data_IF_086720107273
#
_entry.id   IF_086720107273
#
_cell.length_a   1.000
_cell.length_b   1.000
_cell.length_c   1.000
_cell.angle_alpha   90.00
_cell.angle_beta   90.00
_cell.angle_gamma   90.00
#
_symmetry.space_group_name_H-M   'P 1'
#
loop_
_entity.id
_entity.type
_entity.pdbx_description
1 polymer ?
#
# COMPACT_ATOMS: atom_id res chain seq x y z
N UNK A 1 -1.64 -5.93 5.20
CA UNK A 1 -1.92 -6.34 3.83
C UNK A 1 -0.51 -5.69 3.62
N UNK A 2 -0.36 -6.79 2.13
CA UNK A 2 0.93 -7.03 1.47
C UNK A 2 1.08 -5.79 0.19
N UNK A 3 -0.29 -4.95 0.71
CA UNK A 3 -0.99 -3.93 -1.08
C UNK A 3 -1.71 -4.78 -1.85
N UNK A 4 -1.52 -3.84 -2.85
CA UNK A 4 -2.18 -4.65 -4.13
C UNK A 4 -2.45 -3.26 -4.67
N UNK A 5 -3.84 -3.03 -4.87
CA UNK A 5 -4.27 -1.75 -6.00
C UNK A 5 -3.84 -0.08 -5.71
N UNK A 6 -2.92 0.38 -6.63
CA UNK A 6 -2.33 1.94 -5.94
C UNK A 6 -3.99 2.79 -5.87
N UNK A 7 -5.17 2.26 -6.67
CA UNK A 7 -6.02 3.37 -7.01
C UNK A 7 -6.98 3.15 -5.98
N UNK A 8 -6.93 1.66 -5.48
CA UNK A 8 -7.84 1.61 -4.01
C UNK A 8 -7.10 1.85 -2.76
N UNK A 9 -5.85 1.72 -2.71
CA UNK A 9 -4.83 2.20 -1.84
C UNK A 9 -5.34 3.84 -1.55
N UNK A 10 -5.43 4.43 -2.71
CA UNK A 10 -5.24 5.90 -2.17
C UNK A 10 -6.92 6.54 -2.02
N UNK A 11 -8.05 5.74 -2.41
CA UNK A 11 -9.47 5.85 -2.38
C UNK A 11 -9.52 5.54 -0.59
N UNK A 12 -9.11 4.83 -0.47
CA UNK A 12 -8.92 4.11 1.52
C UNK A 12 -8.01 5.15 2.16
N UNK A 13 -6.96 5.98 1.77
CA UNK A 13 -6.33 6.34 2.17
C UNK A 13 -7.00 8.03 2.65
N UNK A 14 -8.12 8.43 1.59
CA UNK A 14 -8.50 9.62 1.72
C UNK A 14 -9.22 9.41 2.52
N UNK A 15 -10.51 8.33 2.28
CA UNK A 15 -11.33 8.13 3.31
C UNK A 15 -10.89 8.42 4.98
N UNK A 16 -9.47 8.08 5.09
CA UNK A 16 -9.37 7.66 6.69
C UNK A 16 -8.87 9.22 6.81
N UNK A 17 -8.21 9.94 5.85
CA UNK A 17 -8.02 11.44 6.13
C UNK A 17 -9.07 12.09 6.22
N UNK A 18 -10.16 11.95 5.60
CA UNK A 18 -11.54 12.51 5.90
C UNK A 18 -11.82 12.26 7.14
N UNK A 19 -11.58 10.92 7.96
CA UNK A 19 -12.29 10.54 9.25
C UNK A 19 -11.58 11.21 10.16
N UNK A 20 -9.97 11.41 10.27
CA UNK A 20 -9.04 11.65 11.36
C UNK A 20 -9.30 13.73 11.44
N UNK A 21 -10.09 13.84 10.14
CA UNK A 21 -10.61 15.42 10.76
C UNK A 21 -11.59 15.37 11.36
N UNK A 22 -12.28 14.64 11.99
CA UNK A 22 -13.33 13.95 13.37
C UNK A 22 -13.10 13.93 14.10
N UNK A 23 -12.44 12.74 14.04
CA UNK A 23 -11.80 11.92 15.67
C UNK A 23 -10.13 11.04 14.95
N UNK A 24 -9.77 10.82 15.88
CA UNK A 24 -8.20 10.02 15.81
C UNK A 24 -8.37 9.22 15.44
N UNK A 25 -7.78 8.81 14.30
CA UNK A 25 -7.31 7.45 13.70
C UNK A 25 -6.21 6.58 13.84
N UNK A 26 -6.06 5.51 14.54
CA UNK A 26 -4.58 5.35 14.92
C UNK A 26 -4.74 3.68 13.73
N UNK A 27 -3.11 3.40 14.13
CA UNK A 27 -2.90 1.61 12.77
C UNK A 27 -2.06 0.93 13.75
N UNK A 28 -3.20 -0.52 13.83
CA UNK A 28 -2.29 -1.37 14.29
C UNK A 28 -1.72 -2.35 13.39
N UNK A 29 -0.31 -2.75 13.20
CA UNK A 29 0.09 -3.69 12.29
C UNK A 29 0.25 -4.72 12.89
N UNK A 30 -0.43 -5.89 12.97
CA UNK A 30 0.16 -6.80 13.67
C UNK A 30 1.10 -7.99 12.73
N UNK A 31 0.68 -7.82 11.49
CA UNK A 31 1.60 -8.97 10.88
C UNK A 31 2.34 -8.01 9.80
N UNK A 32 1.36 -7.48 8.60
CA UNK A 32 2.36 -6.87 7.62
C UNK A 32 1.63 -5.56 7.25
N UNK A 33 2.36 -4.33 6.66
CA UNK A 33 1.61 -2.90 6.45
C UNK A 33 2.52 -3.07 4.88
N UNK A 34 2.79 -3.47 3.65
CA UNK A 34 3.46 -3.37 2.63
C UNK A 34 2.86 -2.72 1.58
N UNK A 35 3.79 -1.97 0.77
CA UNK A 35 3.21 -1.42 -0.43
C UNK A 35 1.77 -0.41 -0.44
N UNK A 36 0.72 -0.86 -0.87
CA UNK A 36 -0.22 -0.59 -0.51
C UNK A 36 -0.86 -0.33 0.78
N UNK A 37 -0.31 -1.13 1.55
CA UNK A 37 -0.72 -1.94 2.91
C UNK A 37 -0.08 -0.22 4.06
N UNK A 38 1.01 0.11 3.26
CA UNK A 38 2.01 1.21 4.21
C UNK A 38 0.89 1.93 3.79
N UNK A 39 0.74 2.66 2.42
CA UNK A 39 0.17 3.96 1.58
C UNK A 39 -1.01 3.61 2.93
N UNK A 40 -2.16 2.88 2.66
CA UNK A 40 -3.06 3.18 3.28
C UNK A 40 -2.47 3.31 5.54
N UNK A 41 -1.64 2.85 5.77
CA UNK A 41 -1.30 3.21 7.29
C UNK A 41 -0.29 4.04 7.46
N UNK A 42 -0.13 5.38 6.54
CA UNK A 42 0.52 6.66 6.95
C UNK A 42 -0.82 7.58 6.68
N UNK A 43 -1.97 7.03 6.59
CA UNK A 43 -3.14 8.08 7.20
C UNK A 43 -3.52 8.20 7.98
N UNK A 44 -3.40 7.41 8.93
CA UNK A 44 -3.03 7.07 10.55
C UNK A 44 -2.41 8.26 11.40
N UNK A 45 -3.20 8.93 11.98
CA UNK A 45 -2.57 9.86 13.52
C UNK A 45 -0.94 9.34 13.86
N UNK A 46 -1.36 7.64 14.61
CA UNK A 46 0.10 7.00 14.70
C UNK A 46 0.23 5.68 14.50
N UNK A 47 1.05 5.06 14.34
CA UNK A 47 1.26 3.44 13.74
C UNK A 47 1.78 2.89 15.29
N UNK A 48 1.40 1.81 15.04
CA UNK A 48 1.77 0.59 15.92
C UNK A 48 2.10 -0.27 15.04
N UNK A 49 3.28 -0.86 15.37
CA UNK A 49 3.81 -2.61 14.83
C UNK A 49 4.51 -3.82 15.68
N UNK A 50 3.41 -4.37 15.48
CA UNK A 50 4.24 -5.27 16.34
C UNK A 50 5.80 -5.67 16.02
N UNK A 51 6.46 -6.39 16.90
CA UNK A 51 8.20 -6.61 16.57
C UNK A 51 8.59 -7.11 16.05
N UNK A 52 7.97 -7.78 14.75
CA UNK A 52 8.13 -9.29 13.75
C UNK A 52 7.03 -8.17 12.66
N UNK A 53 6.37 -7.97 13.07
CA UNK A 53 5.61 -7.42 11.56
C UNK A 53 6.68 -6.27 10.53
N UNK A 54 6.43 -6.94 9.24
CA UNK A 54 7.08 -6.77 8.12
C UNK A 54 6.34 -5.09 7.35
N UNK A 55 6.84 -4.24 7.64
CA UNK A 55 6.43 -2.53 6.80
C UNK A 55 7.38 -2.05 5.76
N UNK A 56 6.78 -1.38 5.27
CA UNK A 56 7.37 -0.40 3.56
C UNK A 56 7.22 -1.23 2.64
N UNK A 57 7.95 -1.27 1.23
CA UNK A 57 7.65 -1.67 0.30
C UNK A 57 6.99 -0.07 -0.39
N UNK A 58 7.74 0.69 -0.14
CA UNK A 58 7.34 1.91 -0.59
C UNK A 58 7.62 2.21 -1.39
N UNK A 59 7.28 1.60 -2.93
CA UNK A 59 7.61 0.99 -4.10
C UNK A 59 6.46 0.84 -5.16
N UNK A 60 6.73 1.01 -6.65
CA UNK A 60 5.53 0.70 -7.56
C UNK A 60 6.34 -0.23 -8.47
N UNK A 61 5.35 -1.50 -8.76
CA UNK A 61 5.76 -2.56 -9.25
C UNK A 61 4.90 -2.47 -10.63
N UNK A 62 4.99 -2.79 -11.76
CA UNK A 62 3.86 -3.23 -12.87
C UNK A 62 4.75 -3.93 -14.14
N UNK A 63 4.12 -4.48 -14.53
CA UNK A 63 4.18 -5.31 -15.82
C UNK A 63 3.25 -6.22 -16.56
N UNK A 64 3.40 -6.84 -17.86
CA UNK A 64 2.82 -7.78 -18.43
C UNK A 64 3.38 -9.16 -18.83
N UNK A 65 3.10 -9.71 -19.24
CA UNK A 65 3.43 -11.50 -19.17
C UNK A 65 3.03 -11.48 -20.85
N UNK A 66 4.14 -11.46 -21.99
CA UNK A 66 4.22 -11.98 -22.94
C UNK A 66 4.19 -13.19 -23.35
N UNK A 67 3.49 -14.27 -24.06
CA UNK A 67 3.54 -15.35 -23.95
C UNK A 67 3.23 -15.47 -25.70
N UNK A 68 3.58 -14.75 -26.78
CA UNK A 68 3.44 -14.98 -28.12
C UNK A 68 4.18 -16.23 -28.56
N UNK A 69 5.45 -16.39 -28.04
CA UNK A 69 6.31 -17.76 -28.61
C UNK A 69 6.21 -18.70 -27.97
N UNK A 70 5.44 -18.71 -26.39
CA UNK A 70 4.81 -20.12 -26.33
C UNK A 70 3.47 -20.56 -26.87
N UNK A 71 2.70 -19.96 -26.99
CA UNK A 71 1.59 -19.94 -27.93
C UNK A 71 2.28 -20.16 -29.93
N UNK A 72 3.52 -19.86 -30.30
CA UNK A 72 3.78 -20.27 -31.24
C UNK A 72 4.37 -21.73 -31.44
N UNK A 73 4.90 -22.08 -30.08
CA UNK A 73 5.70 -23.37 -30.02
C UNK A 73 4.00 -24.23 -29.70
N UNK A 74 3.15 -23.82 -29.17
CA UNK A 74 2.22 -24.89 -28.58
C UNK A 74 1.05 -24.84 -30.20
N UNK A 75 1.13 -24.29 -31.24
CA UNK A 75 0.43 -23.89 -32.27
C UNK A 75 -0.69 -23.45 -31.84
N UNK A 76 -0.74 -22.69 -30.82
CA UNK A 76 -1.94 -21.69 -30.71
C UNK A 76 -2.20 -20.13 -31.02
N UNK A 77 -3.31 -20.35 -31.89
CA UNK A 77 -3.41 -19.61 -32.56
C UNK A 77 -4.23 -18.16 -31.86
N UNK A 78 -3.49 -17.11 -31.62
CA UNK A 78 -4.25 -16.10 -30.77
C UNK A 78 -4.48 -14.73 -31.26
N UNK A 79 -5.79 -14.85 -31.95
CA UNK A 79 -6.56 -13.11 -32.24
C UNK A 79 -6.96 -12.12 -31.80
N UNK A 80 -5.80 -11.37 -31.32
CA UNK A 80 -6.76 -9.83 -30.83
C UNK A 80 -7.70 -9.02 -31.54
N UNK A 81 -8.46 -8.95 -30.96
CA UNK A 81 -9.24 -7.45 -31.57
C UNK A 81 -9.40 -6.60 -30.93
N UNK A 82 -9.03 -5.75 -30.93
CA UNK A 82 -8.85 -4.34 -30.30
C UNK A 82 -9.49 -3.30 -31.31
N UNK A 83 -10.08 -2.23 -30.65
CA UNK A 83 -10.67 -1.34 -30.82
C UNK A 83 -10.04 0.19 -30.29
N UNK A 84 -9.35 1.05 -31.13
CA UNK A 84 -8.75 2.24 -30.68
C UNK A 84 -7.01 1.81 -30.58
N UNK A 85 -6.80 3.43 -30.67
CA UNK A 85 -4.75 3.37 -30.33
C UNK A 85 -4.80 2.81 -28.72
N UNK A 86 -3.89 1.95 -28.80
CA UNK A 86 -3.25 0.95 -27.46
C UNK A 86 -4.22 0.30 -26.67
N UNK A 87 -5.28 -0.02 -27.50
CA UNK A 87 -6.32 -0.87 -26.81
C UNK A 87 -5.98 -2.39 -26.39
N UNK A 88 -4.93 -2.71 -27.02
CA UNK A 88 -4.40 -4.14 -27.11
C UNK A 88 -2.97 -4.14 -25.99
N UNK A 89 -2.58 -2.83 -25.41
CA UNK A 89 -1.59 -2.81 -24.58
C UNK A 89 -1.24 -4.23 -23.52
N UNK A 90 -2.18 -4.46 -23.00
CA UNK A 90 -2.35 -5.16 -22.08
C UNK A 90 -2.42 -6.84 -22.82
N UNK A 91 -2.62 -7.24 -23.81
CA UNK A 91 -3.04 -8.15 -24.83
C UNK A 91 -1.79 -9.17 -24.62
N UNK A 92 -1.92 -10.44 -23.88
CA UNK A 92 -0.48 -11.35 -23.54
C UNK A 92 -0.39 -11.91 -25.09
N UNK A 93 0.10 -11.85 -26.37
CA UNK A 93 0.37 -12.34 -27.11
C UNK A 93 1.69 -10.80 -28.28
N UNK A 94 1.39 -9.97 -27.63
CA UNK A 94 2.49 -9.45 -28.25
C UNK A 94 3.69 -8.76 -27.19
N UNK A 95 4.79 -8.54 -27.16
CA UNK A 95 5.60 -7.66 -25.94
C UNK A 95 5.23 -6.09 -26.04
N UNK A 96 5.21 -5.31 -25.21
CA UNK A 96 5.37 -4.11 -25.30
C UNK A 96 6.10 -3.76 -26.39
N UNK A 97 5.32 -2.45 -26.90
CA UNK A 97 6.62 -1.56 -27.86
C UNK A 97 7.47 -0.45 -26.77
N UNK A 98 8.50 0.25 -27.64
CA UNK A 98 9.36 1.21 -26.69
C UNK A 98 8.00 2.63 -26.16
N UNK A 99 7.24 3.13 -27.17
CA UNK A 99 5.89 3.76 -26.37
C UNK A 99 5.21 3.46 -24.99
N UNK A 100 4.86 2.27 -25.59
CA UNK A 100 3.88 1.70 -24.65
C UNK A 100 4.94 1.51 -23.03
N UNK A 101 6.09 1.33 -23.18
CA UNK A 101 6.89 0.89 -22.26
C UNK A 101 7.25 2.41 -21.53
N UNK A 102 7.36 3.23 -22.38
CA UNK A 102 7.55 4.42 -21.72
C UNK A 102 6.76 5.05 -21.28
N UNK A 103 5.00 4.52 -21.68
CA UNK A 103 3.80 5.14 -20.69
C UNK A 103 3.16 4.84 -19.75
N UNK A 104 4.09 3.14 -19.70
CA UNK A 104 3.98 2.63 -18.51
C UNK A 104 4.69 3.01 -17.64
N UNK A 105 5.98 3.21 -17.79
CA UNK A 105 6.99 3.95 -17.34
C UNK A 105 6.63 5.47 -16.56
N UNK A 106 6.21 5.88 -17.28
CA UNK A 106 5.64 7.62 -16.50
C UNK A 106 4.78 7.43 -15.47
N UNK A 107 3.84 6.37 -15.62
CA UNK A 107 2.58 5.58 -15.35
C UNK A 107 3.02 5.41 -13.84
N UNK A 108 4.07 4.58 -13.79
CA UNK A 108 4.80 3.86 -12.56
C UNK A 108 5.29 5.46 -11.61
N UNK A 109 6.27 5.73 -12.19
CA UNK A 109 6.52 7.53 -11.67
C UNK A 109 5.79 8.03 -11.03
N UNK A 110 4.68 8.49 -12.07
CA UNK A 110 3.58 9.28 -10.89
C UNK A 110 2.86 8.76 -9.95
N UNK A 111 2.67 7.06 -10.24
CA UNK A 111 2.12 6.40 -9.09
C UNK A 111 2.93 6.63 -7.54
N UNK A 112 4.57 6.06 -7.74
CA UNK A 112 5.75 6.32 -7.08
C UNK A 112 5.70 7.49 -6.54
N UNK A 113 5.53 9.23 -7.21
CA UNK A 113 5.64 10.13 -6.64
C UNK A 113 3.87 10.61 -5.74
N UNK A 114 3.24 10.30 -6.07
CA UNK A 114 2.09 10.27 -5.35
C UNK A 114 2.47 9.61 -3.80
N UNK A 115 2.78 8.39 -4.36
CA UNK A 115 2.75 7.07 -2.95
C UNK A 115 4.30 8.26 -1.82
N UNK A 116 4.47 8.94 -2.55
CA UNK A 116 6.16 9.09 -1.68
C UNK A 116 5.40 10.41 -0.92
N UNK A 117 4.87 11.66 -1.73
CA UNK A 117 3.92 12.89 -1.25
C UNK A 117 3.66 11.99 0.25
N UNK A 118 2.40 11.07 0.04
CA UNK A 118 1.58 10.68 1.40
C UNK A 118 2.40 10.28 2.48
N UNK A 119 3.42 9.73 1.94
CA UNK A 119 4.48 8.92 3.06
C UNK A 119 4.78 10.02 3.70
N UNK A 120 5.55 10.92 3.30
CA UNK A 120 6.11 12.60 3.52
C UNK A 120 5.00 13.22 4.80
N UNK A 121 3.47 13.02 3.75
CA UNK A 121 2.75 13.55 4.61
C UNK A 121 2.13 13.23 5.93
N UNK A 122 1.88 11.73 6.27
CA UNK A 122 1.37 11.19 6.91
C UNK A 122 3.24 10.49 8.09
N UNK A 123 4.28 11.17 7.16
CA UNK A 123 5.43 10.75 8.41
C UNK A 123 6.55 11.66 8.37
N UNK A 124 6.07 13.18 8.69
CA UNK A 124 7.18 14.24 8.92
C UNK A 124 8.42 13.68 9.44
N UNK A 125 9.68 13.34 8.30
CA UNK A 125 11.02 13.72 8.79
C UNK A 125 11.01 12.26 8.72
N UNK A 126 10.29 11.62 7.84
CA UNK A 126 11.00 10.15 7.60
C UNK A 126 12.18 10.48 6.23
N UNK A 127 13.28 9.75 6.23
CA UNK A 127 14.51 9.50 5.40
C UNK A 127 13.92 9.03 4.34
N UNK A 128 13.12 8.99 3.12
CA UNK A 128 12.97 8.01 1.93
C UNK A 128 14.37 7.99 1.19
N UNK A 129 15.65 8.13 1.40
CA UNK A 129 16.54 7.66 0.49
C UNK A 129 16.95 5.95 1.17
N UNK A 130 16.15 5.89 2.62
CA UNK A 130 16.37 4.85 3.61
C UNK A 130 15.48 3.97 3.39
N UNK A 131 14.42 4.52 3.45
CA UNK A 131 12.98 3.87 3.56
C UNK A 131 12.50 2.95 2.54
N UNK A 132 12.43 4.21 1.10
CA UNK A 132 11.87 4.09 -0.14
C UNK A 132 12.48 2.83 -0.84
N UNK A 133 12.16 2.76 -2.50
CA UNK A 133 12.72 1.49 -3.42
C UNK A 133 12.46 0.61 -2.93
N UNK A 134 11.07 0.09 -2.35
CA UNK A 134 10.51 -0.96 -2.13
C UNK A 134 11.17 -1.76 -1.20
N UNK A 135 11.99 -1.00 -0.34
CA UNK A 135 12.67 -1.76 0.97
C UNK A 135 11.87 -2.67 2.09
N UNK A 136 11.68 -3.00 2.75
CA UNK A 136 11.04 -4.08 3.80
C UNK A 136 11.82 -3.92 5.06
N UNK A 137 11.25 -3.81 5.99
CA UNK A 137 11.56 -3.39 7.60
C UNK A 137 10.69 -4.25 8.41
N UNK A 138 11.51 -4.75 9.36
CA UNK A 138 10.67 -5.47 10.67
C UNK A 138 10.35 -4.52 11.45
N UNK A 139 9.45 -4.06 12.57
CA UNK A 139 8.75 -3.55 13.15
C UNK A 139 9.55 -2.49 13.83
N UNK A 140 10.26 -3.44 14.50
CA UNK A 140 11.30 -2.21 15.12
C UNK A 140 12.42 -1.75 14.72
N UNK A 141 12.62 -1.97 13.55
CA UNK A 141 13.42 -1.19 12.47
C UNK A 141 12.52 0.18 11.94
N UNK A 142 11.53 -0.03 11.71
CA UNK A 142 10.49 0.85 11.66
C UNK A 142 9.90 2.38 12.18
N UNK A 143 10.01 1.43 13.43
CA UNK A 143 9.82 3.03 14.63
C UNK A 143 11.72 3.55 14.73
N UNK A 144 12.67 3.17 14.47
CA UNK A 144 13.98 3.76 14.68
C UNK A 144 13.99 4.47 13.30
N UNK A 145 13.60 3.96 12.09
CA UNK A 145 13.44 4.85 10.58
C UNK A 145 12.62 5.99 10.29
N UNK A 146 11.67 6.01 12.21
CA UNK A 146 10.47 6.76 11.50
C UNK A 146 9.37 6.29 10.70
N UNK A 147 9.01 4.89 10.03
CA UNK A 147 8.13 4.94 9.69
C UNK A 147 6.76 4.54 10.49
N UNK A 148 6.59 4.17 11.51
CA UNK A 148 6.11 3.62 12.82
C UNK A 148 6.32 4.86 14.22
N UNK A 149 5.34 4.74 14.67
CA UNK A 149 5.53 5.46 16.36
C UNK A 149 5.86 4.37 17.12
N UNK A 150 5.36 3.72 17.01
CA UNK A 150 5.49 2.88 18.43
C UNK A 150 5.38 1.22 18.26
N UNK A 151 5.78 0.19 18.98
CA UNK A 151 6.01 -1.28 19.16
C UNK A 151 4.89 -1.68 19.77
N UNK A 152 4.16 -2.33 19.72
CA UNK A 152 3.41 -2.70 19.87
C UNK A 152 2.00 -3.49 19.11
N UNK A 153 1.08 -4.72 19.80
CA UNK A 153 0.30 -5.33 19.05
C UNK A 153 -1.40 -4.02 19.12
N UNK A 154 -2.54 -4.92 18.53
CA UNK A 154 -3.77 -3.77 19.00
C UNK A 154 -4.05 -3.54 20.29
N UNK A 155 -3.90 -4.52 21.31
CA UNK A 155 -4.12 -4.18 22.52
C UNK A 155 -3.64 -2.91 23.29
N UNK A 156 -2.62 -2.60 23.04
CA UNK A 156 -1.40 -1.66 23.20
C UNK A 156 -2.08 -0.33 22.37
N UNK A 157 -2.11 -1.11 21.34
CA UNK A 157 -2.18 0.52 20.26
C UNK A 157 -3.81 1.34 21.29
N UNK A 158 -4.75 0.40 21.61
CA UNK A 158 -6.18 0.85 22.06
C UNK A 158 -6.08 1.35 23.66
N UNK A 159 -5.01 0.69 24.27
CA UNK A 159 -4.77 1.49 25.45
C UNK A 159 -3.73 2.61 24.88
N UNK A 160 -3.24 2.73 24.83
CA UNK A 160 -2.51 4.22 24.34
C UNK A 160 -3.26 5.15 23.72
N UNK A 161 -4.64 4.84 22.79
CA UNK A 161 -5.81 5.74 22.65
C UNK A 161 -6.34 6.18 23.83
N UNK A 162 -6.91 4.94 24.58
CA UNK A 162 -7.49 5.44 25.65
C UNK A 162 -7.45 6.17 26.51
N UNK A 163 -5.71 6.28 26.72
CA UNK A 163 -5.30 6.83 27.88
C UNK A 163 -4.79 8.37 27.35
N UNK A 164 -4.84 8.50 25.85
CA UNK A 164 -4.92 10.00 25.26
C UNK A 164 -5.95 10.73 25.29
N UNK A 165 -7.25 9.79 25.27
CA UNK A 165 -8.60 9.91 25.33
C UNK A 165 -9.12 10.13 26.43
N UNK A 166 -8.46 10.26 27.97
CA UNK A 166 -8.92 10.13 29.20
C UNK A 166 -9.85 8.90 29.32
N UNK A 167 -9.90 7.60 28.48
CA UNK A 167 -11.34 6.91 28.72
C UNK A 167 -10.85 6.12 29.86
N UNK A 168 -11.28 6.04 30.81
CA UNK A 168 -11.36 4.58 32.01
C UNK A 168 -11.46 3.65 32.23
N UNK A 169 -12.31 3.24 30.56
CA UNK A 169 -12.94 2.08 30.54
C UNK A 169 -13.51 1.84 29.28
N UNK A 170 -12.81 1.85 28.32
CA UNK A 170 -13.18 1.90 26.60
C UNK A 170 -14.38 0.81 26.33
N UNK A 171 -14.93 0.86 25.89
CA UNK A 171 -15.62 -0.13 25.32
C UNK A 171 -15.00 -0.22 23.57
N UNK A 172 -14.95 -1.89 23.29
CA UNK A 172 -13.75 -2.07 22.15
C UNK A 172 -15.18 -2.83 21.02
N UNK A 173 -15.69 -1.55 20.66
CA UNK A 173 -16.64 -2.31 19.09
C UNK A 173 -15.86 -2.80 18.05
N UNK A 174 -16.24 -3.95 17.20
CA UNK A 174 -15.43 -4.45 16.03
C UNK A 174 -16.18 -4.29 15.07
N UNK A 175 -15.47 -3.38 13.78
CA UNK A 175 -16.50 -3.16 13.04
C UNK A 175 -15.15 -3.51 11.66
N UNK A 176 -15.86 -4.48 10.50
CA UNK A 176 -17.44 -4.55 10.48
C UNK A 176 -17.56 -5.77 11.59
N UNK A 177 -18.83 -5.85 12.47
CA UNK A 177 -19.46 -7.27 13.04
C UNK A 177 -18.87 -8.63 12.15
N UNK A 178 -18.57 -9.87 12.83
CA UNK A 178 -18.29 -10.93 12.54
C UNK A 178 -19.43 -11.58 11.74
N UNK A 179 -19.39 -11.93 10.60
CA UNK A 179 -19.99 -12.29 9.42
C UNK A 179 -21.05 -13.85 10.14
N UNK A 180 -21.90 -13.85 10.21
CA UNK A 180 -22.54 -14.86 10.36
C UNK A 180 -23.30 -15.60 9.02
N UNK A 181 -22.03 -17.03 9.32
CA UNK A 181 -22.05 -17.89 7.96
C UNK A 181 -23.83 -18.37 7.98
#
# INVERSE_FOLDING_TARGET
SPGGSAIASEVIWQGLKELSESKPVWVSVGGMAASGGYYIAVAGDRIFVDPSSVVGSIGVVGGKISMGELYDTLKINVVSRSRGPRADMFASAVPWDEEQRDLVRHKMEQTYELFTERVRAGRPGIDLSRTAEGRLFLGRQAVELRMADDVGGLEACAAAMADQLGLADPDLMHYPGPKSF
#
